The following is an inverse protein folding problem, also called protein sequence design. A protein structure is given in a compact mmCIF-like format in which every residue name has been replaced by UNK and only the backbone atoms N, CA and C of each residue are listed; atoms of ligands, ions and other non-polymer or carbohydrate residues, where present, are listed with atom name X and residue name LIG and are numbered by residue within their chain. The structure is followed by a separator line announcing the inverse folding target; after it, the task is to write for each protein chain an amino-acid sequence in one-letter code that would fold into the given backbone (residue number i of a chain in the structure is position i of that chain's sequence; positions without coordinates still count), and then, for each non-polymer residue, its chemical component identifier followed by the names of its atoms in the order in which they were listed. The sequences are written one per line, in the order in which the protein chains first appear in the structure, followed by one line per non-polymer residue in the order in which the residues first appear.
data_IF_208686484580
#
_entry.id   IF_208686484580
#
_cell.length_a   1.000
_cell.length_b   1.000
_cell.length_c   1.000
_cell.angle_alpha   90.00
_cell.angle_beta   90.00
_cell.angle_gamma   90.00
#
_symmetry.space_group_name_H-M   'P 1'
#
loop_
_entity.id
_entity.type
_entity.pdbx_description
1 polymer ?
#
# COMPACT_ATOMS: atom_id res chain seq x y z
N UNK A 1 -16.54 -2.42 -10.47
CA UNK A 1 -15.73 -1.54 -10.14
C UNK A 1 -14.83 -2.15 -8.97
N UNK A 2 -15.03 -2.94 -7.92
CA UNK A 2 -13.82 -3.42 -7.22
C UNK A 2 -12.21 -3.92 -7.40
N UNK A 3 -12.32 -4.39 -8.19
CA UNK A 3 -11.17 -5.08 -8.96
C UNK A 3 -10.23 -4.15 -9.19
N UNK A 4 -10.12 -2.88 -9.88
CA UNK A 4 -9.30 -2.07 -9.09
C UNK A 4 -8.32 -1.31 -8.81
N UNK A 5 -9.51 -1.45 -7.29
CA UNK A 5 -8.95 -0.65 -6.20
C UNK A 5 -8.09 -1.86 -5.84
N UNK A 6 -7.81 -2.99 -5.47
CA UNK A 6 -7.29 -4.17 -4.84
C UNK A 6 -5.75 -3.85 -5.64
N UNK A 7 -5.93 -3.70 -6.64
CA UNK A 7 -4.83 -4.09 -7.62
C UNK A 7 -3.78 -2.84 -7.51
N UNK A 8 -4.49 -1.48 -7.38
CA UNK A 8 -4.32 -0.16 -7.23
C UNK A 8 -3.40 -0.33 -5.85
N UNK A 9 -3.72 -0.63 -4.90
CA UNK A 9 -3.20 -1.16 -3.32
C UNK A 9 -2.38 -1.98 -3.55
N UNK A 10 -1.89 -2.67 -4.21
CA UNK A 10 -0.65 -3.74 -4.29
C UNK A 10 0.42 -2.92 -5.12
N UNK A 11 0.23 -2.50 -5.74
CA UNK A 11 1.00 -1.56 -6.76
C UNK A 11 1.77 -0.61 -5.89
N UNK A 12 0.92 0.12 -5.27
CA UNK A 12 1.74 1.48 -4.33
C UNK A 12 2.70 0.39 -3.05
N UNK A 13 1.73 -0.64 -2.71
CA UNK A 13 2.66 -1.28 -1.56
C UNK A 13 3.96 -2.02 -2.29
N UNK A 14 3.70 -2.64 -3.26
CA UNK A 14 5.33 -2.82 -4.14
C UNK A 14 6.00 -1.72 -4.32
N UNK A 15 5.37 -0.39 -4.59
CA UNK A 15 6.73 0.81 -4.45
C UNK A 15 7.22 0.84 -3.41
N UNK A 16 6.42 1.14 -2.53
CA UNK A 16 6.89 1.74 -0.91
C UNK A 16 8.05 0.36 -0.07
N UNK A 17 7.87 -0.84 -1.01
CA UNK A 17 8.61 -2.29 -0.48
C UNK A 17 9.69 -1.77 -1.34
N UNK A 18 9.79 -1.50 -2.37
CA UNK A 18 11.23 -1.22 -3.18
C UNK A 18 11.88 0.13 -2.85
N UNK A 19 11.17 1.18 -2.80
CA UNK A 19 11.54 2.37 -1.80
C UNK A 19 12.47 2.25 -0.50
N UNK A 20 11.95 1.19 0.38
CA UNK A 20 12.15 0.69 1.76
C UNK A 20 13.28 -0.61 1.47
N UNK A 21 13.41 -1.03 0.29
CA UNK A 21 14.71 -2.14 0.30
C UNK A 21 14.22 -3.31 0.65
N UNK A 22 13.06 -3.22 0.75
CA UNK A 22 12.33 -4.71 1.87
C UNK A 22 12.85 -4.52 3.19
N UNK A 23 13.05 -3.40 4.05
CA UNK A 23 13.02 -3.34 5.14
C UNK A 23 12.15 -3.05 5.78
N UNK A 24 11.10 -2.23 5.26
CA UNK A 24 9.54 -1.98 5.75
C UNK A 24 8.70 -3.16 5.96
N UNK A 25 7.33 -3.09 7.00
CA UNK A 25 6.94 -4.44 7.08
C UNK A 25 5.28 -4.35 6.52
N UNK A 26 5.19 -5.38 5.70
CA UNK A 26 4.29 -5.01 4.92
C UNK A 26 2.75 -4.68 5.60
N UNK A 27 2.26 -5.79 6.25
CA UNK A 27 1.35 -5.30 7.33
C UNK A 27 1.42 -4.14 7.78
N UNK A 28 2.12 -3.19 7.98
CA UNK A 28 2.12 -2.01 8.49
C UNK A 28 1.82 -0.92 7.45
N UNK A 29 2.69 -0.95 6.15
CA UNK A 29 2.62 -0.66 5.43
C UNK A 29 1.23 -0.32 4.24
N UNK A 30 0.55 -1.40 4.40
CA UNK A 30 -1.07 -1.50 4.28
C UNK A 30 -1.70 -1.09 4.58
N UNK A 31 -1.97 -0.90 6.30
CA UNK A 31 -2.23 -0.11 7.74
C UNK A 31 -2.41 1.73 7.06
N UNK A 32 -1.25 2.02 7.46
CA UNK A 32 -0.76 3.48 6.97
C UNK A 32 -1.31 3.72 5.49
N UNK A 33 -1.64 3.09 4.38
CA UNK A 33 -1.62 3.12 3.16
C UNK A 33 -3.28 3.17 3.28
N UNK A 34 -4.23 2.37 3.71
CA UNK A 34 -5.56 2.41 4.16
C UNK A 34 -5.43 3.72 4.71
N UNK A 35 -5.04 3.81 5.84
CA UNK A 35 -5.57 5.06 6.59
C UNK A 35 -5.53 6.56 5.69
N UNK A 36 -4.63 7.02 5.49
CA UNK A 36 -3.75 8.06 4.20
C UNK A 36 -5.28 7.76 3.43
N UNK A 37 -5.85 6.62 2.53
CA UNK A 37 -6.71 6.87 1.86
C UNK A 37 -8.06 7.33 2.16
N UNK A 38 -8.29 7.30 3.39
CA UNK A 38 -9.23 6.87 4.38
C UNK A 38 -9.60 8.90 4.96
N UNK A 39 -8.53 9.35 5.11
CA UNK A 39 -8.46 10.28 5.64
C UNK A 39 -8.77 11.37 4.26
N UNK A 40 -8.72 10.77 3.51
CA UNK A 40 -9.26 12.09 2.02
C UNK A 40 -10.71 11.20 1.59
#
# INVERSE_FOLDING_TARGET
FKNGKDRAIGFLVGQMMKATKGQANPPLLNKILMEEIQKR
#
